data_IF_958785075596
#
_entry.id   IF_958785075596
#
_cell.length_a   1.000
_cell.length_b   1.000
_cell.length_c   1.000
_cell.angle_alpha   90.00
_cell.angle_beta   90.00
_cell.angle_gamma   90.00
#
_symmetry.space_group_name_H-M   'P 1'
#
loop_
_entity.id
_entity.type
_entity.pdbx_description
1 polymer ?
#
# COMPACT_ATOMS: atom_id res chain seq x y z
N UNK A 1 93.92 81.30 -1.02
CA UNK A 1 93.29 80.10 -0.72
C UNK A 1 92.72 79.81 0.26
N UNK A 2 91.96 78.98 0.12
CA UNK A 2 90.64 78.25 1.25
C UNK A 2 89.58 77.65 0.42
N UNK A 3 90.05 76.15 -0.31
CA UNK A 3 88.58 75.30 -0.95
C UNK A 3 88.90 74.59 0.37
N UNK A 4 87.54 73.47 -0.09
CA UNK A 4 87.44 72.13 0.23
C UNK A 4 87.37 72.11 2.29
N UNK A 5 85.68 72.15 2.50
CA UNK A 5 85.07 71.36 3.68
C UNK A 5 83.25 70.77 3.31
N UNK A 6 83.12 71.09 2.59
CA UNK A 6 81.92 70.87 2.12
C UNK A 6 81.33 69.22 0.92
N UNK A 7 82.57 68.74 0.59
CA UNK A 7 82.19 68.00 -0.42
C UNK A 7 82.49 66.35 0.54
N UNK A 8 82.57 66.08 1.80
CA UNK A 8 82.84 64.85 2.40
C UNK A 8 81.81 64.25 3.10
N UNK A 9 80.91 65.38 3.95
CA UNK A 9 79.91 65.07 4.27
C UNK A 9 79.00 64.90 3.76
N UNK A 10 78.31 65.28 2.44
CA UNK A 10 77.35 65.06 1.64
C UNK A 10 77.57 63.76 1.07
N UNK A 11 78.79 63.21 0.86
CA UNK A 11 79.19 61.72 0.44
C UNK A 11 78.90 60.70 1.20
N UNK A 12 79.35 61.51 2.11
CA UNK A 12 79.26 60.34 3.87
C UNK A 12 77.56 59.84 3.88
N UNK A 13 77.09 61.12 4.09
CA UNK A 13 75.50 61.42 4.12
C UNK A 13 74.44 60.30 3.29
N UNK A 14 74.83 60.70 1.93
CA UNK A 14 74.04 59.93 0.82
C UNK A 14 74.57 58.50 0.73
N UNK A 15 76.07 57.87 1.42
CA UNK A 15 76.05 56.55 1.16
C UNK A 15 75.31 55.66 2.83
N UNK A 16 75.13 56.81 3.50
CA UNK A 16 74.52 55.91 4.97
C UNK A 16 73.08 56.20 4.66
N UNK A 17 72.84 56.82 3.90
CA UNK A 17 70.72 57.22 3.80
C UNK A 17 70.47 56.16 2.20
N UNK A 18 71.78 55.92 1.52
CA UNK A 18 70.91 54.86 0.57
C UNK A 18 71.80 53.24 1.31
N UNK A 19 72.31 53.41 1.97
CA UNK A 19 72.84 52.08 3.03
C UNK A 19 71.72 51.82 4.24
N UNK A 20 71.44 53.00 4.68
CA UNK A 20 70.16 52.51 5.32
C UNK A 20 68.78 52.37 4.74
N UNK A 21 68.93 53.16 3.24
CA UNK A 21 67.62 52.47 2.57
C UNK A 21 67.80 50.76 1.87
N UNK A 22 69.21 50.75 1.87
CA UNK A 22 69.48 49.46 1.30
C UNK A 22 69.17 48.19 2.62
N UNK A 23 69.51 48.85 3.33
CA UNK A 23 69.13 47.89 4.76
C UNK A 23 68.09 47.99 5.92
N UNK A 24 67.46 48.79 5.20
CA UNK A 24 65.78 48.98 5.36
C UNK A 24 64.39 48.29 4.21
N UNK A 25 65.38 48.11 3.11
CA UNK A 25 64.29 47.56 1.75
C UNK A 25 64.19 46.21 2.29
N UNK A 26 63.18 46.13 3.24
CA UNK A 26 62.28 44.95 3.30
C UNK A 26 61.84 44.10 1.85
N UNK A 27 62.30 43.23 1.53
CA UNK A 27 62.29 42.18 0.25
C UNK A 27 60.54 41.79 0.35
N UNK A 28 59.87 42.33 -0.38
CA UNK A 28 58.33 42.14 -0.27
C UNK A 28 58.23 40.91 -0.38
N UNK A 29 58.10 39.78 0.22
CA UNK A 29 57.34 38.21 -0.15
C UNK A 29 55.76 38.66 -0.27
N UNK A 30 55.94 37.69 -1.92
CA UNK A 30 55.14 37.82 -2.45
C UNK A 30 54.52 36.32 -2.12
N UNK A 31 53.22 35.90 -1.44
CA UNK A 31 52.56 34.73 -1.07
C UNK A 31 52.04 34.27 -2.55
N UNK A 32 51.73 33.04 -2.86
CA UNK A 32 51.36 32.07 -4.22
C UNK A 32 50.55 31.02 -3.32
N UNK A 33 49.38 30.36 -3.89
CA UNK A 33 48.82 29.18 -3.60
C UNK A 33 49.65 28.05 -4.12
N UNK A 34 49.20 26.99 -3.23
CA UNK A 34 49.92 25.90 -3.42
C UNK A 34 48.96 24.77 -4.43
N UNK A 35 48.96 24.68 -5.86
CA UNK A 35 48.08 24.31 -6.68
C UNK A 35 47.04 25.12 -6.89
N UNK A 36 46.78 25.81 -8.11
CA UNK A 36 45.40 26.60 -8.39
C UNK A 36 43.99 25.68 -8.50
N UNK A 37 44.22 24.59 -8.55
CA UNK A 37 43.21 23.60 -8.56
C UNK A 37 42.03 23.63 -7.15
N UNK A 38 40.94 23.67 -7.25
CA UNK A 38 39.61 23.81 -5.99
C UNK A 38 39.98 22.70 -5.25
N UNK A 39 39.54 22.64 -3.72
CA UNK A 39 39.66 21.89 -2.88
C UNK A 39 38.48 21.31 -2.85
N UNK A 40 38.04 19.61 -3.59
CA UNK A 40 36.61 18.72 -3.39
C UNK A 40 37.08 18.20 -2.31
N UNK A 41 35.49 17.89 -1.08
CA UNK A 41 35.48 17.29 0.12
C UNK A 41 34.00 16.45 -0.65
N UNK A 42 33.92 15.21 -0.08
CA UNK A 42 32.81 14.24 -0.14
C UNK A 42 32.28 14.73 1.25
N UNK A 43 30.87 14.77 1.12
CA UNK A 43 30.04 14.79 1.82
C UNK A 43 29.81 13.87 2.73
N UNK A 44 29.79 14.55 4.50
CA UNK A 44 30.46 13.29 5.54
C UNK A 44 31.51 13.62 5.84
N UNK A 45 32.70 14.06 4.94
CA UNK A 45 34.20 14.02 5.65
C UNK A 45 34.40 15.76 6.37
N UNK A 46 35.55 15.80 7.02
CA UNK A 46 35.37 16.65 7.43
C UNK A 46 36.72 17.84 6.75
N UNK A 47 36.75 19.28 7.06
CA UNK A 47 37.61 19.54 5.99
C UNK A 47 38.73 20.49 6.85
N UNK A 48 40.00 19.74 6.43
CA UNK A 48 41.38 20.03 7.46
C UNK A 48 42.15 20.68 6.33
N UNK A 49 43.10 21.78 6.89
CA UNK A 49 43.97 22.47 5.92
C UNK A 49 45.01 23.27 7.19
N UNK A 50 45.90 23.15 6.38
CA UNK A 50 47.29 23.96 7.30
C UNK A 50 47.82 25.32 6.22
N UNK A 51 48.45 26.28 6.41
CA UNK A 51 49.17 26.96 6.27
C UNK A 51 50.28 26.31 4.97
N UNK A 52 50.49 25.05 5.45
CA UNK A 52 51.87 24.31 4.46
C UNK A 52 50.62 23.43 3.42
N UNK A 53 49.23 23.19 3.51
CA UNK A 53 49.01 22.93 2.41
C UNK A 53 48.09 23.98 0.77
N UNK A 54 48.01 25.03 1.82
CA UNK A 54 47.23 25.76 1.23
C UNK A 54 48.37 26.82 0.37
N UNK A 55 49.57 27.35 0.95
CA UNK A 55 50.58 28.54 0.81
C UNK A 55 51.85 28.03 -0.08
N UNK A 56 52.29 27.95 -1.08
CA UNK A 56 53.93 27.29 -1.83
C UNK A 56 54.65 28.26 -1.20
N UNK A 57 55.75 26.98 -0.73
CA UNK A 57 56.66 27.24 0.21
C UNK A 57 58.03 27.52 0.01
N UNK A 58 57.76 26.83 -1.29
CA UNK A 58 59.12 26.25 -1.70
C UNK A 58 60.39 27.07 -2.35
N UNK A 59 60.01 28.88 -2.41
CA UNK A 59 60.96 29.76 -3.02
C UNK A 59 60.99 30.48 -1.56
N UNK A 60 60.23 30.82 -0.54
CA UNK A 60 60.54 31.23 0.98
C UNK A 60 61.78 30.74 1.78
N UNK A 61 62.56 31.75 1.96
CA UNK A 61 64.00 31.55 3.12
C UNK A 61 62.94 30.84 4.47
N UNK A 62 63.78 29.97 4.62
CA UNK A 62 63.01 28.66 6.07
C UNK A 62 63.48 30.13 7.33
N UNK A 63 64.10 31.19 7.12
CA UNK A 63 63.86 31.77 8.82
C UNK A 63 63.33 32.52 8.69
N UNK A 64 62.34 33.15 7.36
CA UNK A 64 61.46 34.31 7.25
C UNK A 64 60.23 33.16 7.43
N UNK A 65 60.51 31.91 6.62
CA UNK A 65 58.97 31.31 6.74
C UNK A 65 57.99 30.90 8.41
N UNK A 66 58.95 30.66 9.56
CA UNK A 66 58.33 31.03 10.83
C UNK A 66 57.55 32.67 11.27
N UNK A 67 58.13 33.37 10.59
CA UNK A 67 57.03 34.55 11.01
C UNK A 67 56.21 34.96 9.61
N UNK A 68 56.35 34.58 8.64
CA UNK A 68 55.10 34.47 7.88
C UNK A 68 54.02 33.64 8.25
N UNK A 69 54.26 32.66 8.87
CA UNK A 69 53.37 31.62 9.19
C UNK A 69 52.69 32.15 10.66
N UNK A 70 53.53 32.92 11.41
CA UNK A 70 52.17 33.43 12.58
C UNK A 70 51.92 34.87 12.35
N UNK A 71 52.60 35.73 11.04
CA UNK A 71 51.58 36.81 10.56
C UNK A 71 50.51 36.53 9.66
N UNK A 72 50.35 35.13 8.83
CA UNK A 72 48.90 35.08 7.79
C UNK A 72 47.82 34.51 8.83
N UNK A 73 47.24 35.10 8.73
CA UNK A 73 45.52 35.07 9.21
C UNK A 73 44.99 34.21 7.93
N UNK A 74 44.56 32.69 8.59
CA UNK A 74 43.96 31.98 7.44
C UNK A 74 42.22 32.40 8.15
N UNK A 75 41.57 31.88 7.72
CA UNK A 75 39.92 32.18 8.35
C UNK A 75 39.03 31.50 7.10
N UNK A 76 37.72 30.85 7.01
CA UNK A 76 36.87 30.77 6.16
C UNK A 76 35.88 30.57 6.33
N UNK A 77 34.45 30.37 5.40
CA UNK A 77 33.26 30.35 5.75
C UNK A 77 32.40 29.14 5.64
N UNK A 78 33.48 28.20 5.60
CA UNK A 78 32.21 26.69 5.99
C UNK A 78 31.52 26.66 7.20
N UNK A 79 30.33 26.16 6.68
CA UNK A 79 29.21 25.74 7.68
C UNK A 79 28.90 24.44 7.60
N UNK A 80 28.87 23.86 9.38
CA UNK A 80 28.54 22.51 9.20
C UNK A 80 27.21 22.33 9.09
N UNK A 81 26.61 21.38 8.73
CA UNK A 81 25.59 20.47 8.96
C UNK A 81 24.93 20.18 10.31
N UNK A 82 24.02 21.26 10.28
CA UNK A 82 23.14 20.99 11.89
C UNK A 82 23.56 19.94 12.77
N UNK A 83 24.12 19.84 13.69
CA UNK A 83 24.79 19.10 14.57
C UNK A 83 25.79 18.14 14.23
N UNK A 84 26.26 18.09 12.68
CA UNK A 84 27.41 17.54 12.50
C UNK A 84 28.91 18.18 12.72
N UNK A 85 29.77 17.52 12.25
CA UNK A 85 31.32 18.17 12.46
C UNK A 85 31.97 18.31 10.86
N UNK A 86 30.88 18.07 10.36
CA UNK A 86 31.56 18.63 8.78
C UNK A 86 30.64 19.20 7.96
N UNK A 87 30.74 20.38 6.81
CA UNK A 87 30.08 20.45 6.04
C UNK A 87 29.04 20.84 5.15
N UNK A 88 27.91 21.41 5.32
CA UNK A 88 26.95 21.10 4.32
C UNK A 88 27.28 21.11 2.51
N UNK A 89 26.13 20.64 1.67
CA UNK A 89 26.68 20.21 0.38
C UNK A 89 26.71 22.18 0.09
N UNK A 90 27.98 22.33 -0.61
CA UNK A 90 28.40 23.99 -0.66
C UNK A 90 29.68 24.52 -1.50
N UNK A 91 29.71 25.51 -1.81
CA UNK A 91 30.98 26.36 -2.63
C UNK A 91 31.20 27.42 -1.00
N UNK A 92 32.70 26.97 -0.78
CA UNK A 92 33.01 27.71 0.16
C UNK A 92 34.57 27.76 -0.46
N UNK A 93 35.25 29.07 0.49
CA UNK A 93 36.30 29.88 0.47
C UNK A 93 36.97 29.92 1.79
N UNK A 94 37.99 29.29 1.48
CA UNK A 94 39.01 29.80 2.65
C UNK A 94 39.86 30.89 2.42
N UNK A 95 40.16 32.10 3.13
CA UNK A 95 40.79 33.50 2.86
C UNK A 95 41.99 33.34 3.50
N UNK A 96 42.76 33.68 3.08
CA UNK A 96 44.52 33.87 3.28
C UNK A 96 44.76 35.31 3.32
N UNK A 97 44.73 36.11 4.65
CA UNK A 97 45.62 37.30 4.62
C UNK A 97 46.92 37.52 5.00
N UNK A 98 48.07 37.82 4.64
CA UNK A 98 48.86 38.33 4.88
C UNK A 98 49.71 39.59 4.79
N UNK A 99 49.76 40.41 5.39
CA UNK A 99 49.99 42.01 4.94
C UNK A 99 49.41 42.78 4.36
N UNK A 100 49.06 43.19 3.27
CA UNK A 100 47.98 44.04 1.98
C UNK A 100 47.77 42.46 1.31
N UNK A 101 48.44 40.86 0.69
CA UNK A 101 47.72 40.38 0.55
C UNK A 101 46.29 39.50 0.67
N UNK A 102 45.49 39.01 -0.11
CA UNK A 102 44.47 38.40 -0.25
C UNK A 102 44.58 37.35 -1.03
N UNK A 103 44.75 36.12 -0.79
CA UNK A 103 44.39 34.94 -1.58
C UNK A 103 43.29 33.88 -0.92
N UNK A 104 42.29 33.31 -2.13
CA UNK A 104 41.23 32.51 -2.07
C UNK A 104 41.28 31.53 -2.49
N UNK A 105 40.88 30.42 -1.32
CA UNK A 105 41.06 29.39 -2.27
C UNK A 105 39.54 28.53 -1.73
N UNK A 106 38.92 28.24 -3.31
CA UNK A 106 37.74 27.63 -3.50
C UNK A 106 37.48 26.14 -2.91
N UNK A 107 36.47 25.92 -1.79
CA UNK A 107 36.86 24.66 -1.19
C UNK A 107 34.62 24.61 -1.77
N UNK A 108 34.86 23.14 -2.49
CA UNK A 108 33.83 22.75 -2.92
C UNK A 108 33.61 21.08 -2.14
N UNK A 109 32.35 21.41 -1.52
CA UNK A 109 31.90 20.00 -1.18
C UNK A 109 30.72 19.83 -1.99
N UNK A 110 30.64 18.44 -2.09
CA UNK A 110 30.02 17.34 -2.73
C UNK A 110 29.75 16.54 -2.29
N UNK A 111 28.42 15.79 -2.55
CA UNK A 111 28.17 14.51 -2.54
C UNK A 111 28.11 13.38 -3.90
N UNK A 112 29.18 12.40 -3.89
CA UNK A 112 29.00 11.46 -4.80
C UNK A 112 29.13 10.23 -4.48
N UNK A 113 28.77 9.88 -3.45
CA UNK A 113 28.71 8.67 -3.05
C UNK A 113 27.29 8.31 -2.87
N UNK A 114 26.95 7.13 -4.04
CA UNK A 114 25.93 6.00 -4.20
C UNK A 114 25.02 5.50 -2.73
N UNK A 115 23.72 5.46 -2.93
CA UNK A 115 22.76 5.46 -1.58
C UNK A 115 23.39 3.58 -1.44
N UNK A 116 23.35 2.86 -0.68
CA UNK A 116 23.67 1.60 -0.47
C UNK A 116 22.10 0.57 0.15
N UNK A 117 21.68 -0.35 -0.31
CA UNK A 117 20.90 -1.02 -0.47
C UNK A 117 21.08 -1.81 0.97
N UNK A 118 20.25 -2.50 1.58
CA UNK A 118 20.09 -3.45 2.34
C UNK A 118 20.44 -4.88 1.96
N UNK A 119 20.55 -6.09 2.61
CA UNK A 119 20.58 -7.54 1.88
C UNK A 119 19.67 -8.14 1.66
N UNK A 120 18.56 -7.82 1.14
CA UNK A 120 17.50 -8.44 1.21
C UNK A 120 17.17 -8.77 -0.31
N UNK A 121 17.31 -9.88 -1.20
CA UNK A 121 17.05 -9.78 -2.38
C UNK A 121 15.82 -10.48 -2.89
N UNK A 122 14.81 -11.10 -2.19
CA UNK A 122 13.62 -11.73 -2.05
C UNK A 122 12.94 -10.78 -1.39
N UNK A 123 11.64 -11.11 -2.20
CA UNK A 123 10.25 -10.34 -1.37
C UNK A 123 9.20 -11.54 -1.93
N UNK A 124 8.14 -11.85 -0.65
CA UNK A 124 6.87 -12.76 -1.30
C UNK A 124 5.80 -12.33 -0.40
N UNK A 125 4.88 -12.64 -1.80
CA UNK A 125 3.25 -12.02 -1.41
C UNK A 125 2.20 -13.36 -2.09
N UNK A 126 1.04 -13.25 -1.40
CA UNK A 126 0.34 -13.54 -2.06
C UNK A 126 -0.52 -13.54 -3.56
N UNK A 127 -0.57 -14.43 -4.41
CA UNK A 127 -1.46 -14.04 -5.83
C UNK A 127 -2.61 -12.80 -5.42
N UNK A 128 -2.58 -11.70 -6.37
CA UNK A 128 -3.83 -11.11 -6.46
C UNK A 128 -3.41 -9.82 -5.08
N UNK A 129 -2.61 -10.01 -4.38
CA UNK A 129 -1.93 -8.88 -3.59
C UNK A 129 -1.84 -8.20 -3.98
N UNK A 130 -2.81 -6.36 -4.40
CA UNK A 130 -2.60 -5.25 -4.70
C UNK A 130 -1.70 -4.51 -3.73
N UNK A 131 -1.39 -3.51 -4.28
CA UNK A 131 -0.46 -2.08 -3.69
C UNK A 131 0.56 -2.63 -2.71
N UNK A 132 1.10 -3.95 -2.80
CA UNK A 132 2.35 -4.64 -1.64
C UNK A 132 3.13 -3.26 -1.48
N UNK A 133 3.64 -3.11 -0.58
CA UNK A 133 4.68 -2.11 0.18
C UNK A 133 6.45 -3.02 0.21
N UNK A 134 6.53 -2.70 -1.23
CA UNK A 134 8.17 -3.29 -0.98
C UNK A 134 9.14 -2.11 -0.10
N UNK A 135 8.94 -1.43 0.51
CA UNK A 135 9.37 -0.33 0.93
C UNK A 135 9.65 -0.97 2.81
N UNK A 136 8.92 -1.76 3.34
CA UNK A 136 8.70 -2.52 4.55
C UNK A 136 10.20 -3.24 4.50
N UNK A 137 10.38 -3.77 3.29
CA UNK A 137 11.75 -4.71 3.14
C UNK A 137 12.33 -4.61 2.81
N UNK A 138 12.47 -3.56 1.62
CA UNK A 138 13.40 -2.92 0.80
C UNK A 138 14.44 -1.90 1.54
N UNK A 139 15.44 -1.70 1.58
CA UNK A 139 15.92 -0.51 2.28
C UNK A 139 16.94 -0.18 1.88
N UNK A 140 17.61 1.20 2.02
CA UNK A 140 18.89 1.67 1.09
C UNK A 140 19.03 2.83 2.15
N UNK A 141 20.31 3.00 2.32
CA UNK A 141 20.96 3.93 3.79
C UNK A 141 21.75 4.94 2.58
N UNK A 142 21.76 6.59 2.97
CA UNK A 142 23.16 7.71 3.00
C UNK A 142 22.92 8.58 3.77
N UNK A 143 23.71 9.34 3.54
CA UNK A 143 24.13 10.61 4.41
C UNK A 143 22.82 11.54 3.78
N UNK A 144 22.38 11.58 2.85
CA UNK A 144 21.25 12.44 2.06
C UNK A 144 20.20 11.39 2.11
N UNK A 145 18.87 12.56 1.62
CA UNK A 145 17.71 11.27 1.66
C UNK A 145 17.49 11.13 0.30
N UNK A 146 16.84 9.70 0.86
CA UNK A 146 16.44 8.76 -0.59
C UNK A 146 15.14 8.80 -1.19
N UNK A 147 15.00 8.89 -2.27
CA UNK A 147 13.66 8.21 -2.87
C UNK A 147 14.28 6.82 -3.88
N UNK A 148 12.98 5.80 -3.30
CA UNK A 148 13.23 4.20 -3.86
C UNK A 148 12.09 4.39 -5.10
N UNK A 149 12.66 4.07 -6.15
CA UNK A 149 11.73 3.53 -7.23
C UNK A 149 11.73 2.34 -7.92
N UNK A 150 10.44 1.81 -8.28
CA UNK A 150 10.19 0.25 -8.40
C UNK A 150 9.98 0.12 -10.47
N UNK A 151 10.75 -0.85 -10.83
CA UNK A 151 10.14 -0.95 -12.49
C UNK A 151 9.89 -2.32 -11.96
N UNK A 152 7.78 -2.27 -11.78
CA UNK A 152 7.53 -3.44 -11.89
C UNK A 152 6.63 -4.31 -13.78
N UNK A 153 7.32 -3.62 -13.75
CA UNK A 153 6.80 -3.85 -15.96
C UNK A 153 7.03 -5.79 -15.85
N UNK A 154 7.83 -6.25 -14.97
CA UNK A 154 7.57 -7.92 -15.44
C UNK A 154 6.59 -8.53 -14.51
N UNK A 155 6.37 -7.68 -13.26
CA UNK A 155 5.35 -8.82 -12.20
C UNK A 155 4.11 -8.87 -12.79
N UNK A 156 3.97 -9.62 -13.04
CA UNK A 156 2.54 -10.48 -13.11
C UNK A 156 1.69 -10.80 -11.45
N UNK A 157 1.01 -10.09 -10.58
CA UNK A 157 0.36 -10.48 -9.24
C UNK A 157 -0.62 -11.22 -9.46
N UNK A 158 -1.03 -11.62 -10.39
CA UNK A 158 -2.53 -12.26 -10.69
C UNK A 158 -2.02 -13.54 -11.36
N UNK A 159 -0.65 -13.97 -11.06
CA UNK A 159 0.18 -15.34 -11.65
C UNK A 159 1.45 -15.60 -10.73
N UNK A 160 0.89 -16.87 -9.80
CA UNK A 160 1.94 -17.55 -9.39
C UNK A 160 3.11 -17.80 -10.20
N UNK A 161 4.22 -17.41 -9.14
CA UNK A 161 5.79 -17.45 -9.82
C UNK A 161 6.76 -16.60 -9.37
N UNK A 162 8.07 -16.46 -10.11
CA UNK A 162 9.28 -15.84 -9.82
C UNK A 162 9.29 -14.63 -11.00
N UNK A 163 9.51 -13.65 -10.17
CA UNK A 163 9.54 -12.11 -11.49
C UNK A 163 10.27 -11.64 -10.70
N UNK A 164 11.93 -10.95 -11.74
CA UNK A 164 13.24 -10.59 -10.93
C UNK A 164 12.41 -8.68 -11.83
N UNK A 165 12.31 -8.12 -10.79
CA UNK A 165 12.00 -6.41 -10.34
C UNK A 165 13.52 -5.95 -10.24
N UNK A 166 13.57 -4.38 -10.88
CA UNK A 166 14.30 -3.25 -10.43
C UNK A 166 13.83 -2.12 -9.53
N UNK A 167 15.08 -2.28 -8.67
CA UNK A 167 14.71 -0.91 -7.60
C UNK A 167 16.07 -0.65 -7.85
N UNK A 168 15.60 0.85 -7.81
CA UNK A 168 16.87 2.10 -7.99
C UNK A 168 16.40 3.22 -6.48
N UNK A 169 17.94 3.36 -6.00
CA UNK A 169 17.38 4.09 -4.73
C UNK A 169 18.49 5.82 -5.70
N UNK A 170 17.78 6.55 -5.08
CA UNK A 170 18.33 7.61 -5.94
C UNK A 170 18.38 8.92 -4.52
N UNK A 171 19.81 9.84 -4.44
CA UNK A 171 19.75 10.19 -3.38
C UNK A 171 19.51 11.71 -3.86
N UNK A 172 19.16 12.59 -2.83
CA UNK A 172 18.74 13.87 -3.31
C UNK A 172 20.48 15.19 -4.45
N UNK A 173 21.05 14.83 -4.03
CA UNK A 173 22.56 15.08 -4.79
C UNK A 173 22.72 14.04 -6.65
N UNK A 174 21.58 13.52 -6.70
CA UNK A 174 21.80 12.39 -7.76
C UNK A 174 22.57 11.19 -8.25
N UNK A 175 22.86 10.54 -7.09
CA UNK A 175 23.94 9.95 -7.08
C UNK A 175 22.55 8.70 -7.39
N UNK A 176 22.75 7.53 -7.87
CA UNK A 176 22.17 6.59 -7.89
C UNK A 176 22.72 5.39 -7.27
N UNK A 177 21.78 4.17 -7.08
CA UNK A 177 22.34 3.15 -7.36
C UNK A 177 20.96 1.56 -8.12
N UNK A 178 21.49 0.38 -8.17
CA UNK A 178 20.33 -0.28 -8.62
C UNK A 178 20.41 -1.69 -8.15
N UNK A 179 19.30 -2.64 -8.35
CA UNK A 179 19.60 -3.70 -7.35
C UNK A 179 18.47 -4.61 -8.13
N UNK A 180 18.29 -5.76 -8.78
CA UNK A 180 17.56 -6.74 -8.91
C UNK A 180 17.37 -7.85 -7.72
N UNK A 181 15.67 -7.49 -7.96
CA UNK A 181 15.29 -8.31 -6.34
C UNK A 181 14.35 -9.86 -7.53
N UNK A 182 14.31 -11.01 -6.34
CA UNK A 182 13.54 -11.82 -6.94
C UNK A 182 11.95 -11.34 -6.11
N UNK A 183 11.04 -11.44 -6.38
CA UNK A 183 9.37 -11.35 -6.13
C UNK A 183 8.58 -12.76 -6.42
N UNK A 184 8.41 -13.36 -5.23
CA UNK A 184 7.70 -14.70 -5.13
C UNK A 184 6.01 -14.34 -4.84
N UNK A 185 5.79 -14.38 -6.06
CA UNK A 185 4.24 -14.11 -6.03
C UNK A 185 4.01 -15.93 -5.84
N UNK A 186 3.53 -16.32 -4.44
CA UNK A 186 2.87 -17.28 -4.17
C UNK A 186 1.37 -17.48 -4.70
N UNK A 187 1.52 -18.75 -5.18
CA UNK A 187 -0.04 -19.83 -5.60
C UNK A 187 -0.84 -19.34 -4.27
N UNK A 188 -2.31 -18.78 -5.01
CA UNK A 188 -3.23 -18.99 -3.55
C UNK A 188 -3.27 -19.52 -3.47
N UNK A 189 -3.44 -20.50 -2.26
CA UNK A 189 -3.66 -21.67 -1.72
C UNK A 189 -5.16 -22.28 -2.82
N UNK A 190 -5.05 -23.21 -3.73
CA UNK A 190 -6.62 -23.96 -4.17
C UNK A 190 -6.75 -24.19 -2.36
N UNK A 191 -7.93 -23.74 -2.07
CA UNK A 191 -8.67 -24.42 -0.56
C UNK A 191 -9.24 -25.17 -1.97
N UNK A 192 -8.36 -26.57 -1.69
CA UNK A 192 -9.42 -27.52 -1.93
C UNK A 192 -10.53 -27.70 -0.16
N UNK A 193 -11.58 -27.82 -0.50
CA UNK A 193 -12.77 -27.73 0.33
C UNK A 193 -12.36 -28.95 0.81
N UNK A 194 -12.08 -28.78 2.29
CA UNK A 194 -11.42 -29.90 3.12
C UNK A 194 -12.23 -30.74 2.92
N UNK A 195 -12.27 -31.72 2.55
CA UNK A 195 -13.21 -33.11 2.43
C UNK A 195 -14.90 -32.46 3.30
N UNK A 196 -15.17 -31.74 1.61
CA UNK A 196 -17.29 -31.32 2.18
C UNK A 196 -17.63 -33.23 2.20
N UNK A 197 -18.64 -33.23 2.95
CA UNK A 197 -19.38 -34.51 3.20
C UNK A 197 -19.47 -34.72 1.14
N UNK A 198 -19.36 -35.58 0.82
CA UNK A 198 -19.48 -35.67 -0.76
C UNK A 198 -21.43 -35.98 -0.69
N UNK A 199 -22.13 -35.12 -1.37
CA UNK A 199 -23.49 -35.36 -1.68
C UNK A 199 -23.62 -35.81 -2.67
N UNK A 200 -24.27 -36.74 -3.00
CA UNK A 200 -24.97 -37.20 -3.90
C UNK A 200 -25.95 -36.47 -4.59
N UNK A 201 -26.13 -34.96 -5.16
CA UNK A 201 -27.52 -34.42 -5.68
C UNK A 201 -28.45 -35.25 -6.16
N UNK A 202 -27.71 -36.25 -6.89
CA UNK A 202 -28.98 -37.22 -7.17
C UNK A 202 -29.99 -36.71 -7.83
N UNK A 203 -30.07 -36.25 -8.88
CA UNK A 203 -31.19 -35.24 -9.55
C UNK A 203 -31.98 -34.14 -9.43
N UNK A 204 -31.47 -33.91 -7.96
CA UNK A 204 -32.05 -32.81 -7.49
C UNK A 204 -31.99 -31.35 -7.43
N UNK A 205 -32.80 -30.34 -7.69
CA UNK A 205 -32.40 -29.09 -8.10
C UNK A 205 -32.36 -28.34 -7.17
N UNK A 206 -31.83 -27.33 -7.44
CA UNK A 206 -30.92 -25.60 -6.41
C UNK A 206 -30.81 -24.79 -7.03
N UNK A 207 -32.23 -23.80 -7.08
CA UNK A 207 -32.41 -22.56 -7.56
C UNK A 207 -31.64 -21.43 -6.43
N UNK A 208 -30.90 -20.86 -7.02
CA UNK A 208 -29.61 -19.51 -6.20
C UNK A 208 -30.49 -18.29 -6.46
N UNK A 209 -30.73 -17.45 -5.93
CA UNK A 209 -31.14 -16.28 -5.69
C UNK A 209 -29.89 -15.53 -5.22
N UNK A 210 -29.19 -14.78 -5.73
CA UNK A 210 -28.79 -13.61 -5.65
C UNK A 210 -29.09 -12.03 -5.37
N UNK A 211 -29.46 -11.95 -4.42
CA UNK A 211 -30.50 -10.52 -4.10
C UNK A 211 -30.12 -9.62 -4.42
N UNK A 212 -31.10 -8.93 -4.85
CA UNK A 212 -30.34 -7.23 -5.38
C UNK A 212 -29.82 -7.67 -6.48
N UNK A 213 -29.56 -6.11 -7.11
CA UNK A 213 -29.06 -6.43 -8.47
C UNK A 213 -28.34 -4.71 -8.16
N UNK A 214 -27.83 -4.58 -9.57
CA UNK A 214 -27.10 -3.43 -9.52
C UNK A 214 -27.69 -1.90 -9.76
N UNK A 215 -29.13 -1.84 -10.15
CA UNK A 215 -30.52 -0.96 -9.97
C UNK A 215 -31.31 -1.51 -9.14
N UNK A 216 -31.84 -1.17 -8.02
CA UNK A 216 -33.69 -1.21 -7.55
C UNK A 216 -34.38 -0.72 -8.23
N UNK A 217 -35.52 -1.68 -8.43
CA UNK A 217 -36.47 -1.21 -9.97
C UNK A 217 -37.52 -0.78 -8.32
N UNK A 218 -38.12 0.44 -8.48
CA UNK A 218 -39.09 0.94 -7.43
C UNK A 218 -40.75 0.45 -7.57
N UNK A 219 -40.62 0.15 -8.80
CA UNK A 219 -41.81 -0.35 -9.48
C UNK A 219 -42.72 -1.51 -8.84
N UNK A 220 -44.32 -1.57 -8.29
CA UNK A 220 -44.79 -1.86 -7.31
C UNK A 220 -44.81 -3.48 -7.76
N UNK A 221 -44.77 -4.28 -7.16
CA UNK A 221 -45.56 -6.12 -7.20
C UNK A 221 -46.45 -6.45 -6.20
N UNK A 222 -47.31 -6.87 -6.24
CA UNK A 222 -48.06 -7.97 -5.08
C UNK A 222 -47.07 -8.54 -4.55
N UNK A 223 -46.99 -8.15 -2.45
CA UNK A 223 -46.71 -8.47 -1.57
C UNK A 223 -46.79 -10.68 -1.56
N UNK A 224 -47.69 -11.05 -2.62
CA UNK A 224 -47.87 -12.39 -2.81
C UNK A 224 -49.12 -12.44 -3.89
N UNK A 225 -49.34 -13.34 -4.38
CA UNK A 225 -50.07 -14.12 -5.33
C UNK A 225 -51.73 -13.72 -4.72
N UNK A 226 -52.56 -12.76 -5.57
CA UNK A 226 -53.72 -11.99 -5.54
C UNK A 226 -53.42 -10.91 -4.18
N UNK A 227 -52.39 -10.39 -3.83
CA UNK A 227 -52.30 -9.44 -2.77
C UNK A 227 -52.59 -8.17 -3.25
N UNK A 228 -53.48 -7.40 -2.57
CA UNK A 228 -54.08 -6.14 -2.76
C UNK A 228 -52.57 -4.93 -1.93
N UNK A 229 -51.70 -5.75 -0.77
CA UNK A 229 -50.66 -5.69 -0.48
C UNK A 229 -49.56 -5.00 -1.61
N UNK A 230 -49.05 -3.92 -2.10
CA UNK A 230 -48.26 -3.59 -2.70
C UNK A 230 -46.59 -3.35 -2.45
N UNK A 231 -45.55 -4.04 -3.37
CA UNK A 231 -43.80 -3.63 -2.32
C UNK A 231 -43.10 -3.71 -3.91
N UNK A 232 -42.19 -3.10 -3.34
CA UNK A 232 -41.02 -2.50 -4.69
C UNK A 232 -41.07 -3.68 -5.07
N UNK A 233 -40.57 -3.90 -6.26
CA UNK A 233 -40.17 -4.92 -7.18
C UNK A 233 -38.71 -5.77 -6.60
N UNK A 234 -37.85 -5.36 -6.38
CA UNK A 234 -36.46 -4.83 -5.28
C UNK A 234 -35.52 -3.81 -5.33
N UNK A 235 -35.27 -3.83 -4.35
CA UNK A 235 -34.28 -2.67 -3.41
C UNK A 235 -32.94 -2.61 -4.18
N UNK A 236 -32.10 -1.95 -3.84
CA UNK A 236 -30.92 -2.01 -4.20
C UNK A 236 -29.83 -2.44 -3.44
N UNK A 237 -30.39 -2.68 -1.99
CA UNK A 237 -29.62 -3.32 -1.09
C UNK A 237 -29.00 -2.46 0.02
N UNK A 238 -27.85 -3.04 0.69
CA UNK A 238 -27.06 -2.38 1.70
C UNK A 238 -25.57 -2.57 1.16
N UNK A 239 -24.74 -1.19 1.87
CA UNK A 239 -23.72 -1.33 1.31
C UNK A 239 -22.48 -1.41 2.99
N UNK A 240 -21.43 -2.07 2.28
CA UNK A 240 -20.33 -2.14 3.48
C UNK A 240 -20.05 -0.79 3.85
N UNK A 241 -19.79 -0.82 5.25
CA UNK A 241 -19.48 0.73 6.02
C UNK A 241 -17.95 1.13 5.41
N UNK A 242 -17.56 -0.23 5.23
CA UNK A 242 -15.79 0.16 5.13
C UNK A 242 -15.27 -0.68 3.80
N UNK A 243 -15.67 -1.69 2.83
CA UNK A 243 -15.44 -1.88 2.18
C UNK A 243 -16.01 -1.21 0.66
N UNK A 244 -17.03 -0.30 0.87
CA UNK A 244 -17.77 0.27 -0.19
C UNK A 244 -18.64 -0.14 -0.74
N UNK A 245 -19.00 -2.29 -0.94
CA UNK A 245 -18.95 -2.83 -1.59
C UNK A 245 -20.63 -3.07 -1.73
N UNK A 246 -21.09 -3.35 -3.01
CA UNK A 246 -22.50 -3.30 -2.61
C UNK A 246 -22.86 -4.61 -2.11
N UNK A 247 -23.79 -4.47 -1.30
CA UNK A 247 -24.80 -6.46 -0.92
C UNK A 247 -24.88 -7.20 -2.26
N UNK A 248 -25.33 -6.38 -3.43
CA UNK A 248 -25.65 -7.68 -4.35
C UNK A 248 -24.67 -7.59 -5.34
N UNK A 249 -23.61 -6.80 -4.88
CA UNK A 249 -21.89 -7.40 -5.14
C UNK A 249 -21.37 -8.93 -4.54
N UNK A 250 -21.57 -8.42 -3.36
CA UNK A 250 -21.40 -9.87 -2.37
C UNK A 250 -22.37 -10.92 -2.48
N UNK A 251 -23.76 -10.39 -2.49
CA UNK A 251 -24.40 -11.46 -3.14
C UNK A 251 -24.35 -12.94 -4.17
N UNK A 252 -23.99 -11.95 -5.56
CA UNK A 252 -23.82 -12.65 -6.62
C UNK A 252 -22.26 -13.43 -6.71
N UNK A 253 -21.08 -12.94 -5.93
CA UNK A 253 -19.87 -13.56 -5.54
C UNK A 253 -20.19 -14.75 -5.31
N UNK A 254 -20.85 -14.34 -4.15
CA UNK A 254 -20.70 -15.98 -2.99
C UNK A 254 -21.71 -16.74 -3.70
N UNK A 255 -22.70 -16.07 -4.58
CA UNK A 255 -23.98 -17.34 -5.59
C UNK A 255 -22.79 -17.78 -6.93
N UNK A 256 -22.39 -17.00 -7.39
CA UNK A 256 -21.32 -17.97 -8.04
C UNK A 256 -20.70 -19.12 -7.72
N UNK A 257 -19.94 -18.60 -6.47
CA UNK A 257 -19.25 -19.55 -6.14
C UNK A 257 -19.81 -21.18 -4.96
N UNK A 258 -21.12 -20.76 -5.14
CA UNK A 258 -21.85 -22.13 -4.67
C UNK A 258 -22.77 -22.80 -5.34
N UNK A 259 -23.02 -22.03 -6.80
CA UNK A 259 -23.16 -22.96 -7.78
C UNK A 259 -22.07 -23.92 -8.41
N UNK A 260 -20.79 -23.48 -8.45
CA UNK A 260 -19.88 -24.22 -8.45
C UNK A 260 -19.91 -25.61 -7.27
N UNK A 261 -19.75 -25.00 -6.28
CA UNK A 261 -19.30 -25.83 -5.47
C UNK A 261 -20.46 -26.85 -5.41
N UNK A 262 -21.90 -26.19 -5.19
CA UNK A 262 -23.11 -27.18 -5.76
C UNK A 262 -22.97 -28.21 -6.98
N UNK A 263 -22.41 -27.14 -8.12
CA UNK A 263 -22.13 -28.64 -9.65
C UNK A 263 -21.60 -29.67 -8.66
N UNK A 264 -20.41 -29.44 -8.76
CA UNK A 264 -19.53 -30.55 -8.07
C UNK A 264 -19.71 -31.08 -7.32
N UNK A 265 -20.51 -31.38 -6.45
CA UNK A 265 -21.40 -32.44 -5.73
C UNK A 265 -22.52 -32.89 -6.85
N UNK A 266 -23.15 -32.83 -7.92
CA UNK A 266 -23.82 -33.63 -8.76
C UNK A 266 -25.63 -32.83 -8.80
N UNK A 267 -25.78 -31.49 -8.31
CA UNK A 267 -27.45 -31.32 -8.33
C UNK A 267 -26.92 -30.54 -9.46
N UNK A 268 -28.32 -30.08 -9.96
CA UNK A 268 -28.60 -29.34 -10.93
C UNK A 268 -29.00 -28.20 -10.47
N UNK A 269 -28.02 -26.84 -11.06
CA UNK A 269 -28.10 -25.73 -10.02
C UNK A 269 -28.77 -24.74 -11.04
N UNK A 270 -29.40 -23.93 -10.50
CA UNK A 270 -30.66 -23.18 -11.84
C UNK A 270 -30.22 -21.48 -10.74
N UNK A 271 -29.47 -20.73 -11.71
CA UNK A 271 -29.01 -19.76 -11.07
C UNK A 271 -30.43 -17.92 -11.35
N UNK A 272 -30.74 -17.37 -10.80
CA UNK A 272 -31.96 -16.00 -11.03
C UNK A 272 -31.19 -14.93 -11.83
N UNK A 273 -30.23 -14.97 -11.48
CA UNK A 273 -28.84 -13.81 -12.44
C UNK A 273 -27.94 -14.38 -12.01
N UNK A 274 -26.90 -14.26 -12.71
CA UNK A 274 -25.33 -14.32 -13.05
C UNK A 274 -24.59 -13.13 -13.40
N UNK A 275 -25.64 -11.90 -13.53
CA UNK A 275 -24.17 -10.70 -13.47
C UNK A 275 -25.39 -9.36 -12.96
N UNK A 276 -24.73 -8.51 -12.52
CA UNK A 276 -25.42 -7.07 -11.67
C UNK A 276 -26.41 -6.74 -12.56
N UNK A 277 -26.24 -6.49 -13.94
CA UNK A 277 -26.60 -5.39 -14.72
C UNK A 277 -28.14 -6.08 -15.19
N UNK A 278 -29.40 -6.64 -14.44
CA UNK A 278 -30.43 -7.07 -15.00
C UNK A 278 -31.47 -6.82 -14.08
N UNK A 279 -32.80 -7.02 -14.52
CA UNK A 279 -34.20 -6.22 -14.29
C UNK A 279 -35.02 -6.99 -13.56
N UNK A 280 -35.23 -7.80 -12.51
CA UNK A 280 -35.77 -8.96 -12.00
C UNK A 280 -36.44 -8.82 -10.74
N UNK A 281 -38.06 -8.96 -10.68
CA UNK A 281 -38.64 -8.48 -9.53
C UNK A 281 -38.32 -9.87 -8.35
N UNK A 282 -38.72 -9.69 -6.91
CA UNK A 282 -39.00 -10.67 -6.01
C UNK A 282 -39.58 -11.90 -6.65
N UNK A 283 -40.88 -11.46 -7.43
CA UNK A 283 -42.25 -12.49 -7.58
C UNK A 283 -41.56 -13.06 -9.09
N UNK A 284 -40.90 -12.72 -9.94
CA UNK A 284 -40.04 -13.65 -10.78
C UNK A 284 -38.99 -14.40 -10.93
N UNK A 285 -38.09 -14.15 -9.48
CA UNK A 285 -36.93 -14.87 -9.03
C UNK A 285 -37.61 -15.73 -8.29
N UNK A 286 -38.37 -16.01 -7.17
CA UNK A 286 -39.33 -16.73 -6.79
C UNK A 286 -39.89 -17.96 -8.06
N UNK A 287 -40.93 -17.35 -8.95
CA UNK A 287 -41.50 -17.95 -9.88
C UNK A 287 -40.18 -18.76 -10.92
N UNK A 288 -39.03 -18.34 -11.07
CA UNK A 288 -37.77 -19.31 -11.62
C UNK A 288 -37.36 -20.71 -10.97
N UNK A 289 -37.40 -20.52 -9.58
CA UNK A 289 -37.49 -21.47 -8.73
C UNK A 289 -38.69 -22.69 -8.65
N UNK A 290 -39.72 -21.94 -9.02
CA UNK A 290 -41.00 -22.61 -8.87
C UNK A 290 -41.38 -23.36 -10.14
N UNK A 291 -40.82 -22.98 -11.35
CA UNK A 291 -40.43 -23.22 -13.30
C UNK A 291 -39.55 -24.56 -12.99
N UNK A 292 -38.43 -24.15 -12.11
CA UNK A 292 -37.45 -25.21 -12.31
C UNK A 292 -37.95 -26.14 -11.33
N UNK A 293 -38.73 -26.60 -10.69
CA UNK A 293 -39.31 -27.49 -9.56
C UNK A 293 -38.13 -27.66 -8.55
N UNK A 294 -37.49 -26.57 -7.99
CA UNK A 294 -36.35 -26.39 -7.57
C UNK A 294 -36.80 -27.94 -6.10
N UNK A 295 -35.91 -28.11 -5.63
CA UNK A 295 -36.19 -28.48 -4.08
C UNK A 295 -35.76 -28.26 -2.99
N UNK A 296 -34.87 -27.11 -3.27
CA UNK A 296 -34.59 -26.00 -2.44
C UNK A 296 -34.31 -24.26 -2.88
N UNK A 297 -34.82 -23.48 -2.79
CA UNK A 297 -34.95 -22.20 -2.70
C UNK A 297 -33.29 -21.39 -2.26
N UNK A 298 -32.47 -21.29 -2.42
CA UNK A 298 -31.62 -20.21 -2.13
C UNK A 298 -31.56 -18.62 -1.95
N UNK A 299 -31.69 -17.90 -0.97
CA UNK A 299 -31.79 -16.36 -1.40
C UNK A 299 -30.98 -16.11 -0.40
N UNK A 300 -29.39 -15.87 -1.02
CA UNK A 300 -28.32 -14.74 -0.61
C UNK A 300 -28.40 -13.49 -0.86
N UNK A 301 -28.12 -13.21 1.14
CA UNK A 301 -28.61 -11.54 1.41
C UNK A 301 -27.36 -11.43 2.29
N UNK A 302 -27.02 -9.70 2.63
CA UNK A 302 -26.60 -9.25 3.84
C UNK A 302 -27.46 -8.69 4.57
N UNK A 303 -27.43 -8.67 6.06
CA UNK A 303 -28.18 -7.80 6.41
C UNK A 303 -27.51 -5.99 6.70
N UNK A 304 -28.11 -5.65 7.22
CA UNK A 304 -28.06 -4.04 7.94
C UNK A 304 -28.53 -3.91 8.95
N UNK A 305 -27.63 -3.13 10.14
CA UNK A 305 -29.03 -2.54 11.35
C UNK A 305 -27.96 -1.16 11.69
N UNK A 306 -29.13 -0.33 12.01
CA UNK A 306 -28.42 0.79 12.78
C UNK A 306 -27.75 0.66 13.75
N UNK A 307 -27.18 -0.43 14.59
CA UNK A 307 -26.39 -0.64 15.29
C UNK A 307 -25.11 -1.71 14.62
N UNK A 308 -23.74 -0.55 14.30
CA UNK A 308 -22.76 -1.24 13.81
C UNK A 308 -22.17 -2.04 14.78
N UNK A 309 -22.74 -2.56 15.91
CA UNK A 309 -22.11 -4.00 17.03
C UNK A 309 -22.88 -4.93 16.61
N UNK A 310 -23.63 -4.80 15.80
CA UNK A 310 -24.96 -6.04 15.13
C UNK A 310 -23.89 -7.11 14.37
N UNK A 311 -23.53 -8.15 14.85
CA UNK A 311 -23.67 -9.75 14.35
C UNK A 311 -24.13 -10.58 13.93
N UNK A 312 -24.00 -11.74 13.19
CA UNK A 312 -23.66 -12.88 13.25
C UNK A 312 -24.92 -13.70 11.97
N UNK A 313 -25.32 -14.45 11.25
CA UNK A 313 -25.84 -15.17 10.54
C UNK A 313 -27.24 -15.65 10.84
N UNK A 314 -28.49 -15.18 10.47
CA UNK A 314 -29.74 -15.48 10.23
C UNK A 314 -30.44 -15.59 9.13
N UNK A 315 -31.38 -16.96 9.37
CA UNK A 315 -32.20 -17.02 8.08
C UNK A 315 -33.34 -16.67 8.06
N UNK A 316 -34.29 -16.34 7.02
CA UNK A 316 -35.74 -16.30 7.09
C UNK A 316 -36.96 -17.28 6.60
N UNK A 317 -37.63 -17.70 7.11
CA UNK A 317 -38.45 -18.46 6.36
C UNK A 317 -39.88 -18.06 6.55
N UNK A 318 -40.96 -18.36 5.69
CA UNK A 318 -42.24 -18.19 6.03
C UNK A 318 -42.80 -19.31 7.10
N UNK A 319 -43.60 -18.47 8.05
CA UNK A 319 -44.40 -19.34 9.04
C UNK A 319 -45.81 -20.37 8.66
N UNK A 320 -46.34 -21.05 9.51
CA UNK A 320 -46.90 -22.55 9.17
C UNK A 320 -48.45 -21.70 8.71
N UNK A 321 -48.81 -20.45 9.35
CA UNK A 321 -49.87 -19.39 8.99
C UNK A 321 -49.98 -18.66 7.98
N UNK A 322 -48.71 -18.44 6.86
CA UNK A 322 -48.45 -17.97 5.70
C UNK A 322 -49.73 -17.92 4.65
N UNK A 323 -50.48 -16.94 4.29
CA UNK A 323 -51.48 -17.24 3.41
C UNK A 323 -50.86 -17.44 2.33
N UNK A 324 -49.72 -17.46 1.94
CA UNK A 324 -49.60 -17.78 0.28
C UNK A 324 -48.86 -18.95 0.20
N UNK A 325 -48.08 -19.52 1.04
CA UNK A 325 -46.72 -20.36 1.10
C UNK A 325 -47.44 -21.49 1.94
N UNK A 326 -48.18 -21.68 2.87
CA UNK A 326 -48.36 -22.11 4.50
C UNK A 326 -47.67 -23.89 3.98
N UNK A 327 -47.85 -24.47 2.48
CA UNK A 327 -47.81 -25.60 1.65
C UNK A 327 -45.83 -25.90 2.12
N UNK A 328 -45.61 -24.77 2.09
CA UNK A 328 -44.07 -25.08 2.03
C UNK A 328 -43.05 -24.87 3.21
N UNK A 329 -44.16 -24.05 4.37
CA UNK A 329 -43.42 -23.73 5.39
C UNK A 329 -42.66 -24.21 6.28
N UNK A 330 -42.65 -25.56 6.86
CA UNK A 330 -42.34 -26.24 7.39
C UNK A 330 -40.83 -26.84 6.83
N UNK A 331 -41.20 -27.49 5.71
CA UNK A 331 -39.91 -27.48 5.06
C UNK A 331 -38.77 -26.34 5.02
N UNK A 332 -39.55 -24.91 4.59
CA UNK A 332 -39.11 -23.54 4.57
C UNK A 332 -38.01 -23.51 6.17
N UNK A 333 -38.80 -23.61 6.42
CA UNK A 333 -38.13 -23.80 8.39
C UNK A 333 -37.10 -25.12 8.84
N UNK A 334 -36.71 -26.40 8.31
CA UNK A 334 -35.85 -27.10 7.80
C UNK A 334 -34.92 -26.85 7.86
N UNK A 335 -35.00 -26.02 6.45
CA UNK A 335 -34.10 -26.01 5.19
C UNK A 335 -32.97 -24.55 5.93
N UNK A 336 -33.99 -23.54 6.27
CA UNK A 336 -33.64 -22.59 7.03
C UNK A 336 -32.84 -22.91 8.29
N UNK A 337 -33.10 -23.34 9.18
CA UNK A 337 -32.43 -23.86 10.43
C UNK A 337 -31.23 -24.93 9.94
N UNK A 338 -31.08 -25.81 8.85
CA UNK A 338 -30.03 -26.79 8.68
C UNK A 338 -28.99 -25.93 7.87
N UNK A 339 -29.38 -24.73 7.33
CA UNK A 339 -28.39 -23.34 6.70
C UNK A 339 -27.79 -22.83 7.56
N UNK A 340 -28.19 -22.24 8.43
CA UNK A 340 -27.91 -21.48 9.48
C UNK A 340 -27.01 -22.27 10.48
N UNK A 341 -27.30 -23.26 10.83
CA UNK A 341 -26.40 -24.16 11.99
C UNK A 341 -25.35 -24.05 11.27
N UNK A 342 -25.40 -24.83 9.95
CA UNK A 342 -24.07 -25.73 9.16
C UNK A 342 -23.01 -24.05 8.30
N UNK A 343 -23.53 -22.86 8.50
CA UNK A 343 -23.01 -21.76 7.80
C UNK A 343 -22.01 -20.94 9.28
N UNK A 344 -23.04 -21.17 10.20
CA UNK A 344 -22.60 -21.09 12.06
C UNK A 344 -21.33 -21.77 12.06
N UNK A 345 -21.07 -22.80 11.66
CA UNK A 345 -20.38 -23.96 12.14
C UNK A 345 -18.88 -23.69 11.11
N UNK A 346 -19.16 -23.38 9.89
CA UNK A 346 -18.05 -23.46 9.50
C UNK A 346 -17.13 -22.04 9.56
N UNK A 347 -17.85 -21.01 9.75
CA UNK A 347 -17.44 -19.57 9.49
C UNK A 347 -16.93 -19.36 10.83
N UNK A 348 -18.09 -20.15 11.98
CA UNK A 348 -17.65 -19.30 13.50
C UNK A 348 -18.55 -17.93 13.98
N UNK A 349 -19.02 -17.40 12.99
CA UNK A 349 -20.64 -16.73 12.94
C UNK A 349 -21.21 -16.81 13.94
N UNK A 350 -21.71 -15.70 14.85
CA UNK A 350 -23.01 -16.01 15.76
C UNK A 350 -24.34 -16.39 14.96
N UNK A 351 -24.74 -17.41 15.60
CA UNK A 351 -25.81 -17.88 14.88
C UNK A 351 -27.01 -17.55 15.85
N UNK A 352 -27.87 -16.64 15.20
CA UNK A 352 -29.13 -15.95 15.51
C UNK A 352 -30.45 -16.65 15.32
N UNK A 353 -30.57 -17.85 14.60
CA UNK A 353 -31.06 -18.73 14.23
C UNK A 353 -32.19 -18.19 13.00
N UNK A 354 -33.28 -18.99 13.01
CA UNK A 354 -34.13 -18.72 11.93
C UNK A 354 -35.47 -17.45 12.19
N UNK A 355 -35.92 -16.55 11.80
CA UNK A 355 -36.59 -15.78 11.88
C UNK A 355 -37.93 -15.91 11.01
N UNK A 356 -39.11 -15.96 11.71
CA UNK A 356 -40.37 -16.86 10.89
C UNK A 356 -40.86 -15.25 10.71
N UNK A 357 -41.31 -14.87 9.35
CA UNK A 357 -42.01 -13.83 8.18
C UNK A 357 -42.79 -13.94 7.02
N UNK A 358 -43.80 -13.01 7.48
CA UNK A 358 -45.00 -13.40 6.44
C UNK A 358 -45.24 -12.12 5.26
N UNK A 359 -44.38 -10.95 5.30
CA UNK A 359 -44.32 -10.00 4.53
C UNK A 359 -43.46 -9.73 3.69
N UNK A 360 -42.40 -10.71 2.91
CA UNK A 360 -41.29 -11.01 2.41
C UNK A 360 -41.75 -11.01 0.78
N UNK A 361 -41.91 -10.49 -0.34
CA UNK A 361 -42.38 -11.40 -1.59
C UNK A 361 -41.96 -12.18 -2.10
N UNK A 362 -40.30 -12.31 -2.33
CA UNK A 362 -39.94 -13.61 -2.53
C UNK A 362 -39.94 -14.79 -1.59
N UNK A 363 -40.56 -15.09 -0.24
CA UNK A 363 -41.30 -15.78 0.12
C UNK A 363 -42.60 -16.42 0.07
N UNK A 364 -43.26 -15.33 -0.19
CA UNK A 364 -44.60 -15.32 -0.54
C UNK A 364 -45.04 -16.22 -1.93
N UNK A 365 -43.98 -15.26 -3.01
CA UNK A 365 -44.85 -15.93 -4.09
C UNK A 365 -44.00 -17.95 -3.99
N UNK A 366 -42.80 -18.11 -2.92
CA UNK A 366 -42.78 -19.22 -3.83
C UNK A 366 -43.56 -20.64 -3.27
N UNK A 367 -43.58 -21.72 -4.29
CA UNK A 367 -44.08 -22.76 -3.90
C UNK A 367 -43.19 -23.71 -3.80
N UNK A 368 -42.03 -23.67 -4.00
CA UNK A 368 -41.18 -24.96 -3.30
C UNK A 368 -39.96 -24.15 -1.86
N UNK A 369 -39.78 -25.25 -1.81
CA UNK A 369 -39.09 -24.78 -0.07
C UNK A 369 -38.02 -23.93 -0.08
N UNK A 370 -38.10 -22.62 0.54
CA UNK A 370 -37.37 -21.54 0.56
C UNK A 370 -36.43 -20.99 1.64
N UNK A 371 -35.69 -20.35 1.50
CA UNK A 371 -35.19 -19.68 2.77
C UNK A 371 -34.60 -18.32 2.18
N UNK A 372 -34.45 -17.08 2.59
CA UNK A 372 -33.44 -15.90 2.93
C UNK A 372 -32.23 -16.22 3.54
N UNK A 373 -30.98 -16.46 3.19
CA UNK A 373 -30.06 -16.06 3.95
C UNK A 373 -29.22 -14.76 4.50
N UNK A 374 -29.30 -14.43 5.78
CA UNK A 374 -28.41 -13.20 5.79
C UNK A 374 -27.41 -13.36 6.44
N UNK A 375 -26.28 -12.98 5.52
CA UNK A 375 -25.02 -13.98 5.76
C UNK A 375 -24.12 -13.41 6.89
N UNK A 376 -24.25 -12.11 7.03
CA UNK A 376 -23.68 -11.20 8.04
C UNK A 376 -24.40 -9.64 7.77
N UNK A 377 -23.72 -8.70 8.65
CA UNK A 377 -23.87 -7.42 8.41
C UNK A 377 -23.38 -6.41 8.27
N UNK A 378 -23.42 -5.90 6.92
CA UNK A 378 -22.60 -4.74 6.17
C UNK A 378 -22.54 -3.63 6.86
N UNK A 379 -23.78 -3.17 7.76
CA UNK A 379 -23.01 -2.14 8.97
C UNK A 379 -22.32 -2.21 10.14
N UNK A 380 -21.49 -4.03 10.25
CA UNK A 380 -20.72 -3.87 11.25
C UNK A 380 -19.23 -3.70 10.25
N UNK A 381 -18.17 -2.86 11.06
CA UNK A 381 -17.22 -3.12 10.30
C UNK A 381 -16.00 -3.86 10.13
N UNK A 382 -16.27 -5.17 11.08
CA UNK A 382 -15.62 -6.28 11.10
C UNK A 382 -16.44 -7.23 10.19
N UNK A 383 -17.82 -7.41 10.06
CA UNK A 383 -18.38 -8.47 9.34
C UNK A 383 -18.29 -7.63 7.69
N UNK A 384 -18.21 -6.86 7.27
CA UNK A 384 -18.12 -5.78 6.12
C UNK A 384 -16.97 -6.93 5.18
N UNK A 385 -15.62 -6.40 5.97
CA UNK A 385 -14.58 -6.92 5.31
C UNK A 385 -14.65 -8.61 5.54
N UNK A 386 -15.09 -9.06 6.39
CA UNK A 386 -15.04 -10.55 5.98
C UNK A 386 -16.08 -11.06 5.28
N UNK A 387 -16.96 -10.38 4.84
CA UNK A 387 -18.02 -10.70 3.94
C UNK A 387 -17.60 -10.59 2.34
N UNK A 388 -16.66 -9.62 2.53
CA UNK A 388 -16.06 -8.79 1.22
C UNK A 388 -14.78 -9.87 1.39
N UNK A 389 -14.12 -10.64 2.11
CA UNK A 389 -13.07 -11.59 1.96
C UNK A 389 -13.48 -13.00 1.43
N UNK A 390 -12.41 -13.51 0.25
CA UNK A 390 -12.95 -14.26 -0.63
C UNK A 390 -12.94 -16.01 0.51
N UNK A 391 -12.14 -16.12 1.59
CA UNK A 391 -11.95 -16.82 2.45
C UNK A 391 -13.12 -17.13 3.35
N UNK A 392 -13.33 -16.04 3.71
CA UNK A 392 -14.99 -16.31 4.71
C UNK A 392 -16.06 -16.76 3.47
N UNK A 393 -16.32 -16.14 2.65
CA UNK A 393 -17.09 -16.30 1.72
C UNK A 393 -17.33 -17.91 1.11
N UNK A 394 -15.65 -18.40 1.12
CA UNK A 394 -16.04 -19.91 0.87
C UNK A 394 -16.40 -20.90 2.19
N UNK A 395 -15.70 -20.60 3.20
CA UNK A 395 -16.65 -20.57 4.30
C UNK A 395 -18.18 -20.85 4.64
N UNK A 396 -18.61 -19.46 4.18
CA UNK A 396 -19.96 -19.20 3.89
C UNK A 396 -20.81 -20.24 3.56
N UNK A 397 -20.18 -20.50 1.50
CA UNK A 397 -20.14 -21.33 0.52
C UNK A 397 -19.99 -23.04 1.07
N UNK A 398 -19.39 -23.35 1.61
CA UNK A 398 -19.08 -24.89 2.51
C UNK A 398 -20.15 -25.05 3.31
N UNK A 399 -20.40 -23.85 4.01
CA UNK A 399 -21.73 -24.33 5.12
C UNK A 399 -22.88 -24.33 4.81
N UNK A 400 -23.56 -23.53 3.60
CA UNK A 400 -24.87 -24.06 2.57
C UNK A 400 -24.50 -25.05 1.83
N UNK A 401 -23.48 -25.19 1.54
CA UNK A 401 -23.48 -27.38 0.90
C UNK A 401 -23.84 -27.91 1.74
N UNK A 402 -23.25 -28.10 3.06
CA UNK A 402 -23.53 -28.82 4.11
C UNK A 402 -24.52 -29.03 4.43
N UNK A 403 -25.27 -27.70 4.63
CA UNK A 403 -26.87 -27.04 5.20
C UNK A 403 -27.99 -28.02 4.36
N UNK A 404 -27.02 -27.64 2.90
CA UNK A 404 -28.46 -28.12 1.50
C UNK A 404 -28.23 -29.50 1.91
N UNK A 405 -27.45 -30.27 1.80
CA UNK A 405 -27.02 -31.95 1.48
C UNK A 405 -27.75 -32.64 2.89
N UNK A 406 -27.58 -32.01 4.20
CA UNK A 406 -28.09 -32.35 5.47
C UNK A 406 -29.76 -32.14 5.34
N UNK A 407 -29.99 -31.03 5.05
CA UNK A 407 -31.43 -31.05 4.41
C UNK A 407 -32.16 -32.19 3.48
N UNK A 408 -31.23 -32.38 2.57
CA UNK A 408 -31.42 -33.46 1.36
C UNK A 408 -31.52 -34.88 1.86
N UNK A 409 -30.94 -35.25 2.63
CA UNK A 409 -30.17 -35.98 3.14
C UNK A 409 -31.45 -37.67 3.60
#
# INVERSE_FOLDING_TARGET
>A
MKKKFIGVIGIVIVVIVGGIYYLTREEKIELSLKNKKEIIVEYGNTVQYSFDDLIQTKDIDKDKLKEIKKETKITDNLKNEDQKDYPSIGNYTINIKYQNQKLKKKVIVKDTTAPVFNEINEVSFEEGTENYDFNQEIKATDLSNIDLQYDLSSLDINKAGDYQIKVFAKDSSGNQAEKEITVHVKEKPKQELSAAKIYHGGGKVICIDAGHQARGNSSLEPNGPGSSTMKAKVTTGATGCVTGKTESQINLEVALKLQEALSNQGYTVVMCRTSQNVDLSNAQRAQMANEANADAFIRLHCDSSESSSSTGTLTLAPSTSNRYCASIASQSQSLSKSIVNNICKATGSRNRGVSIVDNMTGLNWSKVPVTIVEMGFLSNPGEDRLLSSEDYQNKIVQGIVNGIGEYLS
#
